data_IF_627253162587
#
_entry.id   IF_627253162587
#
_cell.length_a   1.000
_cell.length_b   1.000
_cell.length_c   1.000
_cell.angle_alpha   90.00
_cell.angle_beta   90.00
_cell.angle_gamma   90.00
#
_symmetry.space_group_name_H-M   'P 1'
#
loop_
_entity.id
_entity.type
_entity.pdbx_description
1 polymer ?
#
# COMPACT_ATOMS: atom_id res chain seq x y z
N UNK A 1 0.16 -13.03 4.91
CA UNK A 1 -1.10 -12.17 5.89
C UNK A 1 -1.61 -12.39 7.20
N UNK A 2 -1.97 -13.97 6.99
CA UNK A 2 -2.99 -14.41 8.44
C UNK A 2 -1.96 -14.41 9.47
N UNK A 3 -0.84 -14.90 9.35
CA UNK A 3 0.45 -14.86 10.29
C UNK A 3 0.50 -13.56 10.57
N UNK A 4 0.72 -12.40 9.47
CA UNK A 4 1.00 -10.86 10.13
C UNK A 4 0.20 -10.80 11.16
N UNK A 5 -1.03 -10.77 10.70
CA UNK A 5 -2.46 -10.44 11.39
C UNK A 5 -2.54 -10.58 12.96
N UNK A 6 -1.97 -11.95 13.06
CA UNK A 6 -2.01 -12.53 14.36
C UNK A 6 -0.53 -12.14 14.92
N UNK A 7 0.66 -11.88 15.14
CA UNK A 7 1.66 -11.38 15.24
C UNK A 7 1.29 -9.45 15.60
N UNK A 8 1.35 -8.73 15.03
CA UNK A 8 0.66 -7.39 14.08
C UNK A 8 -0.66 -6.95 14.85
N UNK A 9 -1.27 -7.89 15.37
CA UNK A 9 -3.20 -7.35 15.17
C UNK A 9 -3.57 -5.88 15.80
N UNK A 10 -2.99 -5.49 17.15
CA UNK A 10 -3.03 -4.46 17.53
C UNK A 10 -2.69 -3.25 16.54
N UNK A 11 -1.79 -3.43 15.46
CA UNK A 11 -1.73 -2.38 14.86
C UNK A 11 -2.13 -2.24 13.59
N UNK A 12 -2.82 -3.61 13.06
CA UNK A 12 -3.57 -4.21 11.85
C UNK A 12 -4.89 -3.64 12.10
N UNK A 13 -5.25 -3.43 13.00
CA UNK A 13 -6.83 -2.88 13.29
C UNK A 13 -7.96 -4.14 13.34
N UNK A 14 -8.90 -3.84 13.45
CA UNK A 14 -10.19 -4.92 13.75
C UNK A 14 -10.04 -6.10 12.07
N UNK A 15 -9.32 -6.92 11.71
CA UNK A 15 -9.59 -7.63 11.00
C UNK A 15 -8.94 -9.24 11.17
N UNK A 16 -10.02 -10.28 10.24
CA UNK A 16 -9.73 -11.70 11.14
C UNK A 16 -9.51 -12.08 9.96
N UNK A 17 -8.68 -13.45 10.28
CA UNK A 17 -8.28 -14.64 9.44
C UNK A 17 -9.64 -15.80 9.60
N UNK A 18 -10.09 -16.21 8.41
CA UNK A 18 -11.17 -16.57 8.49
C UNK A 18 -11.23 -18.26 7.67
N UNK A 19 -11.42 -19.37 8.20
CA UNK A 19 -11.17 -20.61 7.20
C UNK A 19 -12.48 -21.33 6.73
N UNK A 20 -13.80 -20.67 7.39
CA UNK A 20 -15.08 -21.31 6.31
C UNK A 20 -15.78 -20.27 6.05
N UNK A 21 -17.60 -20.62 5.35
CA UNK A 21 -18.17 -19.47 5.26
C UNK A 21 -18.47 -19.30 6.49
N UNK A 22 -18.88 -20.10 7.45
CA UNK A 22 -19.43 -20.10 8.57
C UNK A 22 -18.16 -18.92 9.47
N UNK A 23 -17.72 -19.36 9.63
CA UNK A 23 -16.42 -18.39 10.26
C UNK A 23 -16.05 -17.14 9.76
N UNK A 24 -16.33 -16.99 8.43
CA UNK A 24 -16.23 -15.52 7.80
C UNK A 24 -17.85 -14.91 7.97
N UNK A 25 -18.84 -15.73 8.17
CA UNK A 25 -20.22 -14.68 8.28
C UNK A 25 -20.21 -14.23 10.17
N UNK A 26 -19.16 -15.31 10.82
CA UNK A 26 -19.16 -14.96 12.34
C UNK A 26 -18.26 -13.58 12.80
N UNK A 27 -16.99 -13.92 11.80
CA UNK A 27 -16.20 -12.39 11.95
C UNK A 27 -17.15 -10.93 11.55
N UNK A 28 -18.10 -11.09 10.38
CA UNK A 28 -18.55 -10.18 9.45
C UNK A 28 -19.70 -9.49 10.98
N UNK A 29 -20.54 -10.62 11.45
CA UNK A 29 -21.06 -9.93 12.30
C UNK A 29 -21.05 -9.28 13.31
N UNK A 30 -19.30 -9.70 14.15
CA UNK A 30 -18.89 -9.31 14.92
C UNK A 30 -18.13 -7.98 14.79
N UNK A 31 -17.84 -7.57 13.34
CA UNK A 31 -17.45 -6.43 12.94
C UNK A 31 -18.94 -4.97 12.75
N UNK A 32 -19.66 -6.00 12.55
CA UNK A 32 -21.14 -5.25 12.24
C UNK A 32 -21.39 -4.79 13.36
N UNK A 33 -21.50 -5.65 14.82
CA UNK A 33 -21.83 -5.15 16.21
C UNK A 33 -20.92 -3.70 16.56
N UNK A 34 -19.77 -4.12 15.80
CA UNK A 34 -18.82 -2.54 15.93
C UNK A 34 -19.46 -1.41 15.34
N UNK A 35 -20.38 -1.37 14.74
CA UNK A 35 -21.12 -0.52 13.98
C UNK A 35 -20.26 -0.27 12.34
N UNK A 36 -19.45 -1.27 11.57
CA UNK A 36 -19.11 -1.52 10.90
C UNK A 36 -20.13 -1.90 9.40
N UNK A 37 -20.34 -1.77 8.05
CA UNK A 37 -21.68 -2.16 7.60
C UNK A 37 -20.74 -2.84 5.99
N UNK A 38 -19.49 -1.86 5.86
CA UNK A 38 -19.17 -2.91 4.39
C UNK A 38 -17.53 -3.58 5.17
N UNK A 39 -17.43 -4.53 4.42
CA UNK A 39 -15.74 -5.44 4.46
C UNK A 39 -15.01 -5.32 3.19
N UNK A 40 -13.62 -5.24 2.97
CA UNK A 40 -12.91 -6.12 2.68
C UNK A 40 -12.74 -7.36 2.60
N UNK A 41 -13.09 -8.65 1.58
CA UNK A 41 -12.28 -9.87 1.46
C UNK A 41 -11.43 -9.50 1.30
N UNK A 42 -10.25 -10.54 1.43
CA UNK A 42 -8.81 -10.24 0.86
C UNK A 42 -8.41 -11.64 0.86
N UNK A 43 -7.46 -12.41 -0.14
CA UNK A 43 -6.98 -13.82 -0.20
C UNK A 43 -5.68 -13.35 0.15
N UNK A 44 -5.24 -14.52 1.68
CA UNK A 44 -3.86 -14.59 1.87
C UNK A 44 -2.48 -14.51 0.82
N UNK A 45 -2.90 -15.22 -0.18
CA UNK A 45 -1.79 -15.35 -0.93
C UNK A 45 -2.27 -14.33 -2.56
N UNK A 46 -2.54 -13.33 -2.50
CA UNK A 46 -2.95 -12.37 -3.79
C UNK A 46 -1.79 -11.22 -4.11
N UNK A 47 -1.30 -11.21 -5.60
CA UNK A 47 -0.50 -10.29 -6.12
C UNK A 47 -1.53 -9.13 -6.03
N UNK A 48 -0.81 -7.90 -5.88
CA UNK A 48 -0.82 -6.34 -6.48
C UNK A 48 -2.37 -6.06 -6.98
N UNK A 49 -3.41 -6.36 -5.43
CA UNK A 49 -4.44 -5.73 -4.92
C UNK A 49 -5.70 -6.95 -6.09
N UNK A 50 -5.07 -8.25 -6.81
CA UNK A 50 -5.90 -9.45 -7.45
C UNK A 50 -6.69 -10.07 -5.84
N UNK A 51 -7.79 -10.41 -6.23
CA UNK A 51 -8.38 -10.72 -4.99
C UNK A 51 -9.07 -10.73 -3.84
N UNK A 52 -9.13 -8.96 -4.28
CA UNK A 52 -9.79 -8.36 -3.13
C UNK A 52 -11.28 -7.77 -3.42
N UNK A 53 -12.30 -7.94 -2.46
CA UNK A 53 -13.79 -7.58 -2.86
C UNK A 53 -14.36 -6.55 -1.61
N UNK A 54 -14.99 -5.92 -2.07
CA UNK A 54 -15.91 -5.10 -1.39
C UNK A 54 -17.40 -5.80 -1.18
N UNK A 55 -17.51 -5.73 -0.06
CA UNK A 55 -18.88 -6.09 0.27
C UNK A 55 -19.54 -6.16 1.83
N UNK A 56 -20.92 -5.54 1.67
CA UNK A 56 -22.08 -5.59 2.39
C UNK A 56 -21.90 -6.64 3.41
N UNK A 57 -23.04 -6.62 4.63
CA UNK A 57 -23.30 -7.22 5.08
C UNK A 57 -24.39 -8.69 4.74
N UNK A 58 -25.23 -8.12 4.13
CA UNK A 58 -25.88 -8.99 3.48
C UNK A 58 -25.39 -9.78 2.33
N UNK A 59 -24.52 -9.47 1.78
CA UNK A 59 -23.98 -9.99 0.75
C UNK A 59 -22.54 -11.11 1.56
N UNK A 60 -21.87 -10.94 2.28
CA UNK A 60 -21.49 -11.62 3.06
C UNK A 60 -22.03 -13.18 3.86
N UNK A 61 -23.46 -12.63 4.18
CA UNK A 61 -23.69 -13.75 4.70
C UNK A 61 -24.37 -14.56 3.71
N UNK A 62 -24.36 -14.53 2.12
CA UNK A 62 -24.11 -15.36 0.98
C UNK A 62 -23.42 -16.75 0.94
N UNK A 63 -22.51 -16.34 1.68
CA UNK A 63 -21.23 -16.91 2.18
C UNK A 63 -21.37 -18.09 2.82
N UNK A 64 -22.35 -18.38 3.49
CA UNK A 64 -22.81 -19.54 3.98
C UNK A 64 -23.11 -20.66 3.08
N UNK A 65 -22.41 -21.70 3.78
CA UNK A 65 -22.69 -23.30 2.73
C UNK A 65 -21.25 -24.05 2.69
N UNK A 66 -21.89 -25.37 2.33
CA UNK A 66 -20.61 -26.09 2.54
C UNK A 66 -19.85 -25.87 0.98
N UNK A 67 -20.06 -25.68 -0.16
CA UNK A 67 -19.49 -25.31 -1.20
C UNK A 67 -18.33 -23.92 -1.52
N UNK A 68 -19.05 -22.95 -0.74
CA UNK A 68 -18.38 -21.75 -0.50
C UNK A 68 -17.30 -22.26 0.81
N UNK A 69 -16.81 -22.69 1.48
CA UNK A 69 -16.08 -23.44 2.71
C UNK A 69 -15.27 -23.73 2.24
N UNK A 70 -15.88 -24.97 0.99
CA UNK A 70 -14.44 -25.91 0.61
C UNK A 70 -13.52 -24.80 -0.26
N UNK A 71 -14.21 -23.90 -1.23
CA UNK A 71 -13.53 -22.88 -1.58
C UNK A 71 -12.26 -21.88 -0.78
N UNK A 72 -13.10 -21.32 0.06
CA UNK A 72 -12.16 -21.00 0.76
C UNK A 72 -10.93 -21.23 1.66
N UNK A 73 -11.24 -22.72 1.90
CA UNK A 73 -10.25 -23.70 2.34
C UNK A 73 -8.96 -23.34 1.29
N UNK A 74 -9.70 -24.03 0.02
CA UNK A 74 -8.44 -24.67 -1.00
C UNK A 74 -7.77 -23.45 -1.31
N UNK A 75 -8.18 -22.42 -1.42
CA UNK A 75 -7.70 -20.57 -1.70
C UNK A 75 -6.71 -19.99 -0.27
N UNK A 76 -6.52 -20.85 0.61
CA UNK A 76 -5.53 -20.96 1.98
C UNK A 76 -6.66 -19.87 3.33
N UNK A 77 -7.93 -19.89 3.08
CA UNK A 77 -8.32 -18.80 3.72
C UNK A 77 -9.24 -17.68 3.32
N UNK A 78 -9.52 -16.52 4.46
CA UNK A 78 -9.98 -15.17 3.58
C UNK A 78 -9.53 -14.27 5.21
N UNK A 79 -9.24 -13.33 4.79
CA UNK A 79 -9.13 -12.63 5.52
C UNK A 79 -10.44 -11.58 5.61
N UNK A 80 -11.18 -11.04 6.16
CA UNK A 80 -11.86 -10.06 6.15
C UNK A 80 -11.60 -9.01 7.25
N UNK A 81 -11.84 -7.33 6.77
CA UNK A 81 -11.51 -6.43 7.23
C UNK A 81 -12.88 -5.22 6.92
N UNK A 82 -12.85 -4.33 7.92
CA UNK A 82 -13.72 -3.05 7.94
C UNK A 82 -13.08 -2.35 6.15
N UNK A 83 -14.19 -1.80 6.03
CA UNK A 83 -13.82 -1.45 4.37
C UNK A 83 -13.41 0.15 5.12
N UNK A 84 -12.90 1.09 4.59
CA UNK A 84 -12.71 2.01 4.60
C UNK A 84 -12.81 3.23 3.80
N UNK A 85 -13.38 4.29 3.54
CA UNK A 85 -13.30 5.40 2.95
C UNK A 85 -11.61 6.03 3.03
N UNK A 86 -10.51 5.43 2.24
CA UNK A 86 -9.18 6.29 2.15
C UNK A 86 -8.87 7.25 1.05
N UNK A 87 -8.27 8.06 1.96
CA UNK A 87 -7.93 9.54 1.29
C UNK A 87 -6.60 9.52 1.11
N UNK A 88 -5.49 8.59 1.27
CA UNK A 88 -3.70 8.51 0.99
C UNK A 88 -3.56 7.27 1.49
N UNK A 89 -3.22 6.70 0.62
CA UNK A 89 -2.24 5.24 0.61
C UNK A 89 -0.84 5.23 0.63
N UNK A 90 -0.24 4.58 1.48
CA UNK A 90 1.76 5.35 1.79
C UNK A 90 1.84 4.24 2.06
N UNK A 91 3.09 3.81 1.99
CA UNK A 91 4.14 2.99 2.33
C UNK A 91 5.28 3.17 2.78
N UNK A 92 6.06 2.85 4.02
CA UNK A 92 7.13 2.91 4.90
C UNK A 92 8.13 1.83 4.76
N UNK A 93 9.59 2.45 3.83
CA UNK A 93 10.14 1.29 3.36
C UNK A 93 11.47 1.70 4.69
N UNK A 94 11.60 -0.02 5.11
CA UNK A 94 12.59 -0.57 6.23
C UNK A 94 13.70 -1.48 6.01
N UNK A 95 15.22 -1.16 5.82
CA UNK A 95 15.91 -2.14 5.86
C UNK A 95 16.10 -2.78 7.47
N UNK A 96 16.30 -4.45 7.57
CA UNK A 96 16.19 -5.07 8.62
C UNK A 96 18.13 -5.52 8.74
N UNK A 97 18.91 -5.23 9.56
CA UNK A 97 20.24 -5.89 9.73
C UNK A 97 20.35 -6.52 10.64
N UNK A 98 20.52 -7.90 10.91
CA UNK A 98 20.37 -8.17 12.95
C UNK A 98 19.20 -7.58 13.16
N UNK A 99 19.85 -6.95 14.06
CA UNK A 99 19.22 -6.52 15.58
C UNK A 99 18.57 -4.71 14.98
N UNK A 100 19.02 -4.48 14.20
CA UNK A 100 18.83 -3.53 13.52
C UNK A 100 17.87 -2.88 12.57
N UNK A 101 16.77 -1.99 13.08
CA UNK A 101 15.74 -1.90 12.01
C UNK A 101 15.90 -0.22 11.66
N UNK A 102 16.13 -0.24 10.15
CA UNK A 102 16.65 1.42 9.60
C UNK A 102 15.03 1.79 8.51
N UNK A 103 14.43 2.60 9.20
CA UNK A 103 13.80 3.40 8.47
C UNK A 103 14.29 4.40 6.92
N UNK A 104 13.80 3.90 5.75
CA UNK A 104 14.60 4.18 4.64
C UNK A 104 13.90 5.45 4.36
N UNK A 105 12.41 5.55 4.27
CA UNK A 105 12.09 6.38 3.76
C UNK A 105 10.16 6.02 3.49
N UNK A 106 9.32 7.18 3.22
CA UNK A 106 8.26 7.22 3.25
C UNK A 106 7.63 7.62 1.31
N UNK A 107 6.53 6.39 0.68
CA UNK A 107 5.95 6.78 -0.84
C UNK A 107 4.68 6.70 -0.22
N UNK A 108 4.36 7.12 -1.57
CA UNK A 108 2.45 7.48 -1.39
C UNK A 108 2.42 6.45 -2.52
N UNK A 109 1.62 5.41 -2.42
CA UNK A 109 0.95 4.74 -3.41
C UNK A 109 -0.31 5.14 -4.09
N UNK A 110 -0.24 4.88 -5.60
CA UNK A 110 -1.43 4.99 -6.14
C UNK A 110 -2.09 3.43 -6.20
N UNK A 111 -3.23 3.66 -5.50
CA UNK A 111 -4.10 2.53 -5.63
C UNK A 111 -5.07 2.79 -6.60
N UNK A 112 -6.11 1.91 -7.20
CA UNK A 112 -7.18 1.71 -7.88
C UNK A 112 -8.10 2.01 -7.24
N UNK A 113 -9.07 2.26 -7.72
CA UNK A 113 -10.79 2.32 -6.72
C UNK A 113 -10.94 0.81 -6.32
N UNK A 114 -10.57 -0.37 -7.49
CA UNK A 114 -10.64 -1.47 -6.80
C UNK A 114 -9.51 -2.30 -5.93
N UNK A 115 -8.76 -0.97 -5.23
CA UNK A 115 -7.59 -1.70 -4.38
C UNK A 115 -6.07 -1.94 -5.61
N UNK A 116 -6.47 -2.18 -6.94
CA UNK A 116 -5.03 -2.37 -7.17
C UNK A 116 -3.78 -1.82 -7.48
N UNK A 117 -2.84 -1.95 -7.17
CA UNK A 117 -1.43 -0.85 -6.99
C UNK A 117 -1.20 -0.76 -8.63
N UNK A 118 -1.00 0.97 -8.98
CA UNK A 118 -0.94 1.46 -10.17
C UNK A 118 0.38 2.02 -9.74
N UNK A 119 1.27 2.45 -8.62
CA UNK A 119 2.20 3.27 -8.75
C UNK A 119 2.60 3.64 -7.49
N UNK A 120 3.51 4.08 -7.40
CA UNK A 120 4.37 5.11 -6.19
C UNK A 120 5.02 6.14 -6.52
N UNK A 121 4.62 7.50 -5.82
CA UNK A 121 5.07 8.90 -5.78
C UNK A 121 6.02 8.98 -4.77
N UNK A 122 7.00 9.33 -4.42
CA UNK A 122 7.87 9.75 -3.98
C UNK A 122 8.72 11.05 -4.47
N UNK A 123 8.66 12.29 -3.05
CA UNK A 123 9.26 13.43 -3.16
C UNK A 123 10.45 13.39 -2.05
N UNK A 124 10.96 14.10 -2.35
CA UNK A 124 11.92 14.71 -1.04
C UNK A 124 11.55 15.20 0.10
N UNK A 125 10.05 15.88 0.48
CA UNK A 125 9.65 16.11 1.18
C UNK A 125 8.11 15.19 1.44
N UNK A 126 7.58 14.03 1.95
CA UNK A 126 6.55 13.34 2.07
C UNK A 126 5.35 13.86 2.02
N UNK A 127 5.10 15.11 2.72
CA UNK A 127 4.19 16.05 2.93
C UNK A 127 3.91 17.36 1.91
N UNK A 128 4.49 17.40 1.29
CA UNK A 128 4.72 18.75 0.39
C UNK A 128 3.47 18.56 -0.57
N UNK A 129 2.97 19.63 -0.60
CA UNK A 129 1.74 19.82 -1.36
C UNK A 129 0.60 18.80 -1.03
N UNK A 130 0.61 18.49 -0.15
CA UNK A 130 -1.15 18.16 0.82
C UNK A 130 -1.84 18.96 1.22
N UNK A 131 -3.00 18.53 1.30
CA UNK A 131 -3.80 19.39 1.22
C UNK A 131 -3.43 19.77 3.29
N UNK A 132 -3.36 21.00 4.02
CA UNK A 132 -2.59 21.44 5.37
C UNK A 132 -2.82 20.25 6.34
N UNK A 133 -4.00 20.21 6.82
CA UNK A 133 -5.01 19.16 7.56
C UNK A 133 -4.35 17.99 7.62
N UNK A 134 -4.27 17.61 6.85
CA UNK A 134 -4.00 16.02 6.17
C UNK A 134 -1.93 15.75 6.72
N UNK A 135 -1.76 16.88 6.08
CA UNK A 135 -0.27 17.56 6.40
C UNK A 135 0.24 17.22 7.63
N UNK A 136 -0.65 17.68 8.47
CA UNK A 136 -0.58 18.38 10.20
C UNK A 136 -1.04 17.37 10.64
N UNK A 137 -1.84 16.24 10.20
CA UNK A 137 -2.44 14.55 10.90
C UNK A 137 -0.91 13.84 11.27
N UNK A 138 -0.47 13.82 9.47
CA UNK A 138 0.13 13.01 9.36
C UNK A 138 1.44 13.00 9.95
N UNK A 139 1.90 14.78 10.42
CA UNK A 139 3.22 15.04 11.18
C UNK A 139 3.25 14.52 12.62
N UNK A 140 2.03 14.90 13.23
CA UNK A 140 1.52 14.81 14.74
C UNK A 140 1.36 13.74 15.21
N UNK A 141 0.22 12.84 14.12
CA UNK A 141 -0.16 11.88 15.01
C UNK A 141 0.34 10.30 14.07
N UNK A 142 0.91 10.38 12.58
CA UNK A 142 0.89 9.32 11.97
C UNK A 142 2.31 9.07 11.74
N UNK A 143 3.23 9.94 11.23
CA UNK A 143 4.68 9.60 10.83
C UNK A 143 5.49 9.22 12.54
N UNK A 144 5.28 9.99 13.65
CA UNK A 144 6.03 9.55 14.83
C UNK A 144 5.57 7.95 14.85
N UNK A 145 4.54 7.15 15.13
CA UNK A 145 4.69 6.08 15.25
C UNK A 145 5.64 5.23 14.37
N UNK A 146 6.17 5.49 13.38
CA UNK A 146 7.20 5.02 12.45
C UNK A 146 8.51 4.95 12.87
N UNK A 147 8.78 5.90 13.62
CA UNK A 147 10.22 6.06 13.81
C UNK A 147 10.80 4.83 14.66
N UNK A 148 12.31 4.99 14.41
CA UNK A 148 13.02 3.80 14.63
C UNK A 148 12.63 3.05 16.31
N UNK A 149 12.88 4.50 17.33
CA UNK A 149 12.15 4.03 18.37
C UNK A 149 10.42 4.00 18.94
N UNK A 150 10.08 3.86 17.98
CA UNK A 150 8.76 3.58 18.11
C UNK A 150 8.37 2.35 18.47
N UNK A 151 6.84 2.23 19.15
CA UNK A 151 6.19 1.16 19.76
C UNK A 151 5.85 -0.07 18.38
N UNK A 152 5.35 0.18 17.40
CA UNK A 152 5.18 -0.32 16.31
C UNK A 152 6.75 -0.67 15.29
N UNK A 153 7.73 0.12 15.16
CA UNK A 153 8.63 -0.68 14.87
C UNK A 153 9.40 -1.33 15.99
N UNK A 154 9.09 -1.25 17.10
CA UNK A 154 10.15 -2.80 18.11
C UNK A 154 9.36 -3.65 18.19
N UNK A 155 7.47 -3.28 17.62
CA UNK A 155 6.95 -4.79 17.41
C UNK A 155 6.87 -5.38 15.82
N UNK A 156 7.38 -4.79 15.13
CA UNK A 156 8.27 -4.80 13.61
C UNK A 156 9.77 -6.12 13.59
N UNK A 157 10.39 -4.88 14.89
CA UNK A 157 11.86 -5.55 15.04
C UNK A 157 11.69 -7.10 15.53
N UNK A 158 10.64 -7.17 16.59
CA UNK A 158 10.60 -8.63 17.11
C UNK A 158 9.44 -9.66 16.08
N UNK A 159 9.06 -8.84 15.33
CA UNK A 159 8.41 -9.89 14.67
C UNK A 159 9.21 -10.19 13.32
N UNK A 160 10.58 -9.41 12.89
CA UNK A 160 11.07 -10.64 12.27
C UNK A 160 12.67 -11.09 12.97
N UNK A 161 12.55 -10.87 14.13
CA UNK A 161 13.78 -12.00 15.07
C UNK A 161 13.11 -13.01 15.16
N UNK A 162 11.57 -13.11 15.78
CA UNK A 162 10.65 -14.31 15.39
C UNK A 162 10.97 -15.47 14.40
N UNK A 163 11.28 -14.21 13.05
CA UNK A 163 11.54 -15.29 11.84
C UNK A 163 13.05 -15.37 11.21
N UNK A 164 13.57 -14.77 11.90
CA UNK A 164 14.84 -14.46 11.52
C UNK A 164 15.31 -14.57 10.08
N UNK A 165 14.51 -12.93 9.87
CA UNK A 165 14.20 -12.39 8.67
C UNK A 165 15.06 -11.02 8.57
N UNK A 166 16.08 -11.08 7.82
CA UNK A 166 16.72 -9.94 7.63
C UNK A 166 16.37 -9.10 6.04
N UNK A 167 16.46 -8.25 5.70
CA UNK A 167 16.67 -7.75 4.44
C UNK A 167 15.48 -6.72 4.44
N UNK A 168 15.05 -6.10 3.13
CA UNK A 168 14.10 -4.51 3.01
C UNK A 168 12.79 -5.30 3.63
N UNK A 169 12.23 -4.33 3.67
CA UNK A 169 10.57 -4.83 4.28
C UNK A 169 10.03 -3.06 4.10
N UNK A 170 8.64 -3.27 3.34
CA UNK A 170 7.49 -2.78 3.35
C UNK A 170 6.35 -2.42 4.07
N UNK A 171 6.05 -1.58 4.86
CA UNK A 171 4.62 -1.53 5.18
C UNK A 171 3.90 -0.68 4.70
N UNK A 172 2.55 -1.37 4.47
CA UNK A 172 1.66 -0.33 3.79
C UNK A 172 0.55 -0.07 4.93
N UNK A 173 0.07 1.11 4.51
CA UNK A 173 -0.91 2.00 5.38
C UNK A 173 -1.79 3.07 4.80
N UNK A 174 -2.62 3.62 5.64
CA UNK A 174 -3.33 4.74 4.72
C UNK A 174 -4.05 6.01 5.88
N UNK A 175 -4.48 6.43 5.26
CA UNK A 175 -5.38 7.45 6.28
C UNK A 175 -7.42 7.27 5.74
N UNK A 176 -7.78 7.41 6.41
CA UNK A 176 -9.56 7.70 5.89
C UNK A 176 -9.85 8.37 7.37
N UNK A 177 -11.36 8.42 6.48
CA UNK A 177 -12.17 9.40 7.33
C UNK A 177 -13.70 8.09 8.16
N UNK A 178 -13.43 8.52 9.10
CA UNK A 178 -14.68 7.52 9.74
C UNK A 178 -15.92 8.25 9.55
N UNK A 179 -17.32 7.94 10.05
CA UNK A 179 -18.49 7.73 9.90
C UNK A 179 -18.71 9.41 10.34
N UNK A 180 -17.82 10.22 11.17
CA UNK A 180 -17.65 11.14 11.81
C UNK A 180 -17.28 12.73 10.61
N UNK A 181 -16.76 12.24 9.80
CA UNK A 181 -15.99 12.61 8.91
C UNK A 181 -14.20 12.75 9.44
N UNK A 182 -14.23 12.43 11.05
CA UNK A 182 -13.14 12.36 11.33
C UNK A 182 -11.83 11.73 10.54
N UNK A 183 -10.26 12.22 10.68
CA UNK A 183 -9.35 11.68 9.93
C UNK A 183 -8.38 10.64 11.08
N UNK A 184 -8.35 9.65 10.44
CA UNK A 184 -8.22 8.62 11.45
C UNK A 184 -7.23 7.94 10.20
N UNK A 185 -6.27 6.94 10.97
CA UNK A 185 -5.15 5.91 10.30
C UNK A 185 -4.74 4.87 10.87
N UNK A 186 -4.56 3.75 9.59
CA UNK A 186 -4.64 2.50 9.76
C UNK A 186 -2.40 2.23 9.87
N UNK A 187 -2.59 1.71 10.71
CA UNK A 187 -0.76 1.99 10.83
C UNK A 187 -0.31 0.69 9.76
N UNK A 188 -0.97 -0.24 10.30
CA UNK A 188 -0.67 -1.24 8.80
C UNK A 188 -1.49 -2.16 8.59
N UNK A 189 -1.40 -2.26 7.23
CA UNK A 189 -2.79 -3.05 6.50
C UNK A 189 -1.94 -3.75 5.85
N UNK A 190 -0.99 -4.38 5.39
CA UNK A 190 0.06 -5.32 4.92
C UNK A 190 1.98 -5.11 5.26
N UNK A 191 2.49 -6.36 5.85
CA UNK A 191 3.79 -5.87 5.74
C UNK A 191 4.49 -7.05 4.64
N UNK A 192 5.39 -6.31 3.72
CA UNK A 192 5.99 -7.10 3.06
C UNK A 192 7.53 -7.07 3.00
N UNK A 193 7.78 -8.36 3.40
CA UNK A 193 9.40 -8.81 3.83
C UNK A 193 9.95 -8.93 2.38
N UNK A 194 10.20 -7.85 1.38
CA UNK A 194 10.89 -8.03 0.21
C UNK A 194 11.67 -6.78 -0.22
N UNK A 195 11.82 -6.63 -1.21
CA UNK A 195 12.18 -5.62 -2.06
C UNK A 195 10.39 -5.00 -2.46
N UNK A 196 10.22 -3.78 -2.38
CA UNK A 196 8.76 -3.49 -3.07
C UNK A 196 8.62 -2.53 -4.17
N UNK A 197 7.91 -2.40 -4.83
CA UNK A 197 7.80 -1.11 -5.67
C UNK A 197 7.93 0.55 -5.09
N UNK A 198 7.86 0.35 -3.65
CA UNK A 198 7.84 1.74 -2.76
C UNK A 198 9.16 1.60 -2.84
N UNK A 199 9.98 0.65 -2.33
CA UNK A 199 11.46 0.91 -2.74
C UNK A 199 12.15 0.99 -3.87
N UNK A 200 11.58 0.62 -4.96
CA UNK A 200 12.57 0.72 -6.15
C UNK A 200 11.97 2.66 -6.55
N UNK A 201 10.72 2.97 -5.86
CA UNK A 201 10.65 4.36 -6.57
C UNK A 201 11.47 5.35 -5.44
N UNK A 202 12.23 5.08 -4.08
CA UNK A 202 12.76 5.10 -3.15
C UNK A 202 14.51 5.36 -3.99
N UNK A 203 14.65 4.28 -4.73
CA UNK A 203 15.89 4.65 -4.99
C UNK A 203 16.12 5.03 -6.32
N UNK A 204 15.15 5.62 -6.83
CA UNK A 204 15.06 5.98 -8.20
C UNK A 204 15.52 7.97 -8.03
N UNK A 205 14.72 7.90 -6.72
CA UNK A 205 14.43 9.26 -6.24
C UNK A 205 15.83 9.27 -5.71
N UNK A 206 16.89 9.03 -5.81
CA UNK A 206 18.09 9.23 -5.16
C UNK A 206 19.00 9.78 -6.73
N UNK A 207 18.39 9.36 -7.97
CA UNK A 207 18.96 9.68 -9.08
C UNK A 207 18.61 11.41 -9.64
N UNK A 208 16.95 11.36 -9.15
CA UNK A 208 16.43 12.86 -9.05
C UNK A 208 16.99 14.14 -9.02
N UNK A 209 16.95 15.05 -9.77
CA UNK A 209 17.77 16.48 -9.33
C UNK A 209 16.87 16.86 -8.02
N UNK A 210 17.42 17.44 -6.81
CA UNK A 210 16.94 18.58 -6.23
C UNK A 210 15.63 19.25 -6.23
N UNK A 211 14.96 18.50 -5.68
CA UNK A 211 13.06 20.13 -5.25
C UNK A 211 12.46 19.18 -6.47
N UNK A 212 12.81 17.68 -7.12
CA UNK A 212 12.13 17.37 -7.95
C UNK A 212 11.51 15.51 -7.53
N UNK A 213 10.43 14.95 -7.70
CA UNK A 213 9.80 14.32 -7.55
C UNK A 213 9.47 12.88 -8.43
N UNK A 214 9.35 11.73 -8.19
CA UNK A 214 9.63 10.85 -9.24
C UNK A 214 8.12 9.61 -8.52
N UNK A 215 7.38 9.82 -10.15
CA UNK A 215 6.04 8.28 -10.14
C UNK A 215 6.82 7.45 -10.98
N UNK A 216 6.75 6.47 -10.38
CA UNK A 216 6.91 4.57 -11.14
C UNK A 216 5.63 4.52 -10.90
N UNK A 217 5.06 4.03 -12.30
CA UNK A 217 4.07 3.47 -12.64
C UNK A 217 4.05 2.42 -13.04
N UNK A 218 2.97 1.53 -13.12
CA UNK A 218 2.42 -0.02 -13.80
C UNK A 218 1.83 0.62 -15.08
N UNK A 219 1.92 0.25 -16.13
CA UNK A 219 0.56 0.91 -16.99
C UNK A 219 0.79 -0.14 -18.01
N UNK A 220 -0.52 -0.49 -19.11
CA UNK A 220 -0.32 -1.47 -20.10
C UNK A 220 0.49 -0.87 -20.94
N UNK A 221 1.31 -1.96 -21.82
CA UNK A 221 2.48 -2.01 -22.81
C UNK A 221 1.35 -1.11 -24.12
N UNK A 222 0.80 -1.70 -24.31
CA UNK A 222 -0.66 -0.93 -25.14
C UNK A 222 -1.13 0.77 -24.79
N UNK A 223 -0.46 1.14 -23.49
CA UNK A 223 -0.61 2.45 -23.68
C UNK A 223 -0.03 3.46 -22.97
N UNK A 224 1.55 3.16 -23.78
CA UNK A 224 2.45 3.66 -23.65
C UNK A 224 2.88 4.50 -24.97
N UNK A 225 2.72 5.43 -24.45
CA UNK A 225 2.97 6.90 -25.91
C UNK A 225 4.08 6.55 -26.49
N UNK A 226 3.55 6.39 -27.99
CA UNK A 226 4.65 6.27 -29.42
C UNK A 226 5.58 6.92 -28.80
N UNK A 227 6.11 7.91 -28.36
CA UNK A 227 7.35 8.42 -28.02
C UNK A 227 7.54 8.99 -26.43
N UNK A 228 7.98 8.20 -25.94
CA UNK A 228 8.54 8.34 -24.38
C UNK A 228 9.15 10.38 -24.65
N UNK A 229 8.87 10.71 -23.94
CA UNK A 229 8.97 12.53 -23.09
C UNK A 229 11.00 12.35 -23.14
N UNK A 230 12.09 12.77 -24.11
CA UNK A 230 13.03 12.87 -23.81
C UNK A 230 13.31 12.81 -21.95
N UNK A 231 14.13 12.20 -21.48
CA UNK A 231 14.74 12.75 -19.99
C UNK A 231 15.73 13.44 -20.16
N UNK A 232 15.05 14.56 -19.64
CA UNK A 232 16.16 15.51 -19.03
C UNK A 232 17.04 15.71 -17.81
N UNK A 233 18.32 15.89 -18.36
CA UNK A 233 19.18 15.73 -16.43
C UNK A 233 19.58 17.33 -16.28
N UNK A 234 19.45 17.54 -15.10
CA UNK A 234 20.40 18.67 -14.30
C UNK A 234 21.24 17.93 -13.62
N UNK A 235 22.74 18.32 -13.82
CA UNK A 235 23.52 18.14 -12.90
C UNK A 235 23.80 16.51 -13.42
N UNK A 236 24.01 15.95 -14.34
CA UNK A 236 23.45 14.68 -14.52
C UNK A 236 22.75 13.68 -13.22
N UNK A 237 21.84 14.24 -12.94
CA UNK A 237 20.49 14.14 -12.42
C UNK A 237 19.12 14.12 -13.17
N UNK A 238 18.26 12.66 -12.85
CA UNK A 238 16.84 12.97 -13.84
C UNK A 238 15.79 14.65 -13.14
N UNK A 239 15.81 15.39 -14.28
CA UNK A 239 15.26 16.20 -13.95
C UNK A 239 13.86 16.63 -14.29
N UNK A 240 13.42 15.54 -15.82
CA UNK A 240 12.33 15.91 -16.33
C UNK A 240 11.97 14.83 -17.53
N UNK A 241 10.63 14.73 -17.98
CA UNK A 241 10.37 13.09 -18.80
C UNK A 241 10.21 12.10 -18.35
N UNK A 242 10.33 11.19 -18.87
CA UNK A 242 9.46 9.70 -18.92
C UNK A 242 10.51 8.32 -18.92
N UNK A 243 10.66 7.81 -18.51
CA UNK A 243 11.82 6.76 -18.96
C UNK A 243 10.98 5.33 -18.54
N UNK A 244 10.92 4.13 -19.62
CA UNK A 244 10.43 2.71 -19.19
C UNK A 244 11.89 1.84 -19.20
N UNK A 245 11.22 1.48 -18.17
CA UNK A 245 12.54 0.97 -17.50
C UNK A 245 12.63 -0.54 -17.80
N UNK A 246 11.66 -1.16 -18.15
CA UNK A 246 11.95 -2.51 -18.68
C UNK A 246 11.84 -3.02 -20.47
N UNK A 247 12.14 -3.49 -20.96
CA UNK A 247 12.11 -3.90 -22.54
C UNK A 247 10.96 -3.89 -22.98
N UNK A 248 9.96 -3.46 -23.60
CA UNK A 248 8.95 -3.87 -24.39
C UNK A 248 8.96 -4.92 -25.91
N UNK A 249 8.43 -6.07 -25.87
CA UNK A 249 8.20 -7.03 -26.59
C UNK A 249 6.48 -6.67 -26.89
N UNK A 250 6.52 -7.79 -28.31
CA UNK A 250 5.38 -7.65 -28.72
C UNK A 250 4.31 -8.65 -27.49
N UNK A 251 4.63 -9.41 -26.47
CA UNK A 251 4.10 -10.23 -25.63
C UNK A 251 4.14 -9.38 -24.23
N UNK A 252 4.66 -7.92 -24.07
CA UNK A 252 4.60 -7.60 -22.45
C UNK A 252 3.36 -6.90 -23.09
N UNK A 253 2.15 -7.28 -22.04
CA UNK A 253 1.25 -6.59 -21.32
C UNK A 253 1.47 -5.63 -20.29
N UNK A 254 2.47 -5.36 -19.48
CA UNK A 254 2.90 -4.55 -19.00
C UNK A 254 3.99 -3.35 -18.83
N UNK A 255 4.05 -2.23 -18.85
CA UNK A 255 5.60 -1.79 -18.87
C UNK A 255 5.50 -0.83 -17.51
N UNK A 256 6.65 -1.31 -16.54
CA UNK A 256 7.02 -0.19 -15.46
C UNK A 256 7.93 1.21 -15.91
N UNK A 257 7.08 2.11 -15.72
CA UNK A 257 7.57 3.80 -16.79
C UNK A 257 8.06 4.61 -14.77
N UNK A 258 8.81 5.10 -15.05
CA UNK A 258 8.80 6.41 -14.39
C UNK A 258 8.99 7.61 -15.52
N UNK A 259 8.18 8.70 -14.25
CA UNK A 259 7.97 9.92 -14.62
C UNK A 259 8.78 11.37 -13.82
N UNK A 260 9.26 11.91 -14.05
CA UNK A 260 10.35 13.02 -13.17
C UNK A 260 9.26 13.90 -13.34
N UNK A 261 8.69 15.06 -12.55
CA UNK A 261 8.17 16.59 -12.01
C UNK A 261 9.08 17.05 -10.67
N UNK A 262 8.96 18.75 -11.14
CA UNK A 262 8.94 19.74 -10.27
C UNK A 262 8.07 19.05 -8.66
N UNK A 263 8.57 19.66 -8.02
CA UNK A 263 8.22 19.26 -6.49
C UNK A 263 6.47 19.77 -5.94
N UNK A 264 6.31 20.35 -7.18
CA UNK A 264 4.82 20.78 -7.29
C UNK A 264 3.93 19.09 -6.89
N UNK A 265 3.24 18.88 -5.79
CA UNK A 265 2.52 17.58 -5.88
C UNK A 265 1.18 17.45 -6.54
N UNK A 266 0.80 17.71 -8.02
CA UNK A 266 -0.15 17.65 -8.50
C UNK A 266 -0.50 16.44 -8.97
N UNK A 267 -1.16 15.76 -9.01
CA UNK A 267 -1.63 14.34 -9.26
C UNK A 267 -1.92 14.45 -11.09
N UNK A 268 -2.33 15.41 -10.99
CA UNK A 268 -2.96 16.10 -12.58
C UNK A 268 -1.28 15.84 -13.82
N UNK A 269 -0.07 16.29 -13.03
CA UNK A 269 0.82 16.12 -13.75
C UNK A 269 1.37 15.20 -13.80
N UNK A 270 0.40 14.27 -13.41
CA UNK A 270 0.84 12.55 -13.57
C UNK A 270 -0.28 11.78 -14.22
N UNK A 271 -1.15 12.51 -15.08
CA UNK A 271 -2.30 11.60 -15.52
C UNK A 271 -3.01 10.22 -14.71
N UNK A 272 -2.63 10.48 -13.94
CA UNK A 272 -3.21 9.24 -12.37
C UNK A 272 -4.75 9.62 -12.68
N UNK A 273 -5.73 8.59 -12.70
CA UNK A 273 -7.09 8.97 -12.53
C UNK A 273 -7.32 9.17 -10.79
N UNK A 274 -7.48 10.17 -10.97
CA UNK A 274 -7.92 10.91 -9.28
C UNK A 274 -9.37 10.23 -8.92
N UNK A 275 -9.35 9.69 -7.11
CA UNK A 275 -10.41 8.76 -7.35
C UNK A 275 -11.62 9.88 -7.12
#
# INVERSE_FOLDING_TARGET
KALQIQALQRWMGPGRSTTSGDDLVEAALSLAKQGWTEFVLKRPFSTAGGGMKRLTIEEVLQYRGKGMSEKIISEGGLIIEPAHDRILDFSIQYLIEGKEIRQLGLIEQIISPSGQYLGSLSFPKFCSGMNPDIAQFLMEKVLPQYANNARFTESLRNWAEERNFEGPLGVDAYLYRDSSGSLQHRTACEVNPRFTMGRVALDIRRQVAPGHGVCLEIVKAAKLPQRDESVQLLDGRLASGSLVLNEITPHSHFAARIRVAKQKRSLESFDIPTK
#
